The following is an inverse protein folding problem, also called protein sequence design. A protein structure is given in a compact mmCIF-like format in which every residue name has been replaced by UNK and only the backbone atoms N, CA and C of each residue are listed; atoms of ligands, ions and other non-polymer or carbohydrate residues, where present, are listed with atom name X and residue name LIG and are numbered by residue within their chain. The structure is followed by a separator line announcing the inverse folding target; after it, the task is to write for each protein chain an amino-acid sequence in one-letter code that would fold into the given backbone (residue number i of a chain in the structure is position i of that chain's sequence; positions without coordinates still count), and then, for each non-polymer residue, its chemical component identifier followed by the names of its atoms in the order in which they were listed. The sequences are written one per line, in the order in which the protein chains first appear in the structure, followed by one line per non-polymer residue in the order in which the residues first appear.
data_IF_452519433849
#
_entry.id   IF_452519433849
#
_cell.length_a   1.000
_cell.length_b   1.000
_cell.length_c   1.000
_cell.angle_alpha   90.00
_cell.angle_beta   90.00
_cell.angle_gamma   90.00
#
_symmetry.space_group_name_H-M   'P 1'
#
loop_
_entity.id
_entity.type
_entity.pdbx_description
1 polymer ?
#
# COMPACT_ATOMS: atom_id res chain seq x y z
N UNK A 1 30.11 -9.94 -36.13
CA UNK A 1 29.20 -11.40 -35.87
C UNK A 1 29.76 -12.19 -34.62
N UNK A 2 28.19 -13.03 -34.42
CA UNK A 2 28.38 -13.99 -33.54
C UNK A 2 27.83 -13.40 -32.39
N UNK A 3 26.59 -14.85 -32.14
CA UNK A 3 25.91 -14.98 -30.80
C UNK A 3 26.61 -15.46 -29.70
N UNK A 4 25.88 -15.02 -28.51
CA UNK A 4 25.80 -15.72 -27.87
C UNK A 4 24.47 -15.52 -26.60
N UNK A 5 23.24 -15.88 -27.26
CA UNK A 5 21.84 -16.13 -26.52
C UNK A 5 22.13 -16.13 -24.95
N UNK A 6 21.65 -15.91 -23.97
CA UNK A 6 21.06 -16.80 -22.49
C UNK A 6 19.70 -16.57 -22.17
N UNK A 7 19.08 -18.01 -22.42
CA UNK A 7 17.65 -18.13 -21.94
C UNK A 7 17.80 -17.56 -20.56
N UNK A 8 16.08 -16.62 -20.82
CA UNK A 8 15.79 -16.23 -19.14
C UNK A 8 15.10 -17.47 -18.35
N UNK A 9 14.81 -17.25 -17.26
CA UNK A 9 14.73 -18.48 -16.17
C UNK A 9 13.71 -18.89 -15.77
N UNK A 10 13.61 -20.28 -16.13
CA UNK A 10 11.73 -21.11 -15.54
C UNK A 10 11.12 -20.74 -14.39
N UNK A 11 11.30 -20.07 -14.17
CA UNK A 11 10.23 -19.23 -12.75
C UNK A 11 8.68 -18.89 -13.51
N UNK A 12 8.43 -18.42 -14.23
CA UNK A 12 7.52 -17.22 -15.05
C UNK A 12 6.11 -18.75 -15.15
N UNK A 13 6.44 -19.82 -15.47
CA UNK A 13 5.68 -20.60 -15.91
C UNK A 13 4.45 -21.25 -15.10
N UNK A 14 4.64 -21.35 -13.69
CA UNK A 14 4.27 -21.72 -12.36
C UNK A 14 2.84 -21.29 -11.81
N UNK A 15 3.52 -20.11 -12.06
CA UNK A 15 1.72 -19.12 -11.82
C UNK A 15 1.37 -18.44 -12.54
N UNK A 16 0.33 -19.01 -13.41
CA UNK A 16 -0.18 -17.96 -14.62
C UNK A 16 -0.13 -16.85 -14.88
N UNK A 17 0.84 -16.20 -14.81
CA UNK A 17 1.07 -14.54 -14.92
C UNK A 17 1.14 -14.70 -16.67
N UNK A 18 0.34 -13.86 -17.26
CA UNK A 18 0.43 -13.02 -18.38
C UNK A 18 1.01 -11.27 -18.41
N UNK A 19 1.95 -11.11 -18.38
CA UNK A 19 1.98 -9.60 -18.06
C UNK A 19 2.17 -9.25 -18.93
N UNK A 20 0.93 -7.72 -19.09
CA UNK A 20 0.95 -6.95 -20.10
C UNK A 20 0.85 -5.41 -19.66
N UNK A 21 1.02 -5.53 -18.44
CA UNK A 21 0.82 -3.99 -17.47
C UNK A 21 2.59 -3.02 -16.95
N UNK A 22 3.44 -4.15 -17.00
CA UNK A 22 4.37 -3.33 -17.83
C UNK A 22 4.88 -2.12 -18.10
N UNK A 23 4.03 -0.82 -18.47
CA UNK A 23 4.48 0.10 -19.33
C UNK A 23 4.82 1.43 -18.00
N UNK A 24 6.12 1.45 -18.36
CA UNK A 24 6.71 2.62 -17.36
C UNK A 24 5.79 3.92 -17.82
N UNK A 25 5.14 5.04 -16.70
CA UNK A 25 4.34 5.67 -16.69
C UNK A 25 3.38 6.43 -15.35
N UNK A 26 2.63 5.57 -15.77
CA UNK A 26 1.28 5.36 -15.01
C UNK A 26 0.72 3.83 -15.21
N UNK A 27 1.08 2.74 -14.23
CA UNK A 27 0.11 1.64 -14.13
C UNK A 27 -0.56 1.41 -13.33
N UNK A 28 -1.47 1.57 -13.14
CA UNK A 28 -2.55 0.85 -12.09
C UNK A 28 -2.76 -0.16 -12.08
N UNK A 29 -2.64 -0.73 -10.77
CA UNK A 29 -2.77 -2.44 -10.76
C UNK A 29 -4.05 -2.62 -10.25
N UNK A 30 -5.06 -3.08 -10.81
CA UNK A 30 -6.27 -3.73 -10.27
C UNK A 30 -5.77 -5.30 -9.36
N UNK A 31 -5.41 -5.41 -8.02
CA UNK A 31 -5.22 -6.66 -7.29
C UNK A 31 -6.11 -7.29 -7.55
N UNK A 32 -5.70 -8.85 -8.09
CA UNK A 32 -6.69 -9.97 -8.37
C UNK A 32 -7.70 -10.47 -6.71
N UNK A 33 -6.87 -9.71 -5.47
CA UNK A 33 -7.94 -9.41 -4.50
C UNK A 33 -7.73 -8.31 -3.64
N UNK A 34 -8.75 -7.08 -3.78
CA UNK A 34 -8.59 -5.81 -2.76
C UNK A 34 -8.20 -6.34 -1.07
N UNK A 35 -8.00 -7.16 -0.83
CA UNK A 35 -7.11 -7.31 0.37
C UNK A 35 -5.89 -7.17 0.80
N UNK A 36 -5.21 -7.27 -1.08
CA UNK A 36 -3.56 -7.19 -1.39
C UNK A 36 -3.54 -5.88 -1.27
N UNK A 37 -4.75 -5.16 -1.80
CA UNK A 37 -4.42 -3.71 -2.30
C UNK A 37 -4.42 -3.04 -0.53
N UNK A 38 -4.75 -3.62 0.24
CA UNK A 38 -4.71 -2.94 1.68
C UNK A 38 -3.34 -3.70 2.22
N UNK A 39 -2.33 -2.83 2.42
CA UNK A 39 -0.71 -3.22 3.24
C UNK A 39 -1.29 -4.06 5.18
N UNK A 40 -0.72 -5.31 4.64
CA UNK A 40 -0.95 -5.70 6.34
C UNK A 40 -1.20 -4.98 7.77
N UNK A 41 -0.29 -4.40 7.45
CA UNK A 41 0.20 -3.36 8.55
C UNK A 41 -1.34 -2.05 8.85
N UNK A 42 -1.83 -1.37 7.70
CA UNK A 42 -2.77 -0.87 7.36
C UNK A 42 -3.70 -1.68 8.23
N UNK A 43 -4.56 -3.11 8.11
CA UNK A 43 -5.26 -3.46 9.09
C UNK A 43 -4.62 -4.17 10.32
N UNK A 44 -3.52 -4.19 10.85
CA UNK A 44 -2.94 -4.33 12.02
C UNK A 44 -3.24 -3.04 12.73
N UNK A 45 -3.13 -1.92 12.10
CA UNK A 45 -3.23 -0.49 13.21
C UNK A 45 -4.30 -0.22 13.11
N UNK A 46 -5.59 -0.77 12.43
CA UNK A 46 -7.27 -0.09 12.86
C UNK A 46 -7.99 -1.51 13.75
N UNK A 47 -7.06 -2.68 13.61
CA UNK A 47 -7.67 -3.74 15.03
C UNK A 47 -7.36 -3.46 16.51
N UNK A 48 -8.45 -3.00 16.98
CA UNK A 48 -8.33 -3.10 18.31
C UNK A 48 -7.44 -3.81 19.21
N UNK A 49 -6.76 -4.04 20.01
CA UNK A 49 -6.39 -5.79 20.63
C UNK A 49 -7.56 -5.86 21.61
N UNK A 50 -8.02 -7.11 20.41
CA UNK A 50 -8.93 -7.78 21.36
C UNK A 50 -8.36 -7.87 22.92
N UNK A 51 -9.47 -7.19 23.57
CA UNK A 51 -9.46 -7.57 25.11
C UNK A 51 -8.80 -9.35 25.00
N UNK A 52 -8.16 -9.95 26.30
CA UNK A 52 -7.81 -11.13 26.50
C UNK A 52 -9.12 -11.90 26.84
N UNK A 53 -9.22 -12.78 25.77
CA UNK A 53 -10.62 -13.42 25.72
C UNK A 53 -10.31 -14.86 27.09
N UNK A 54 -11.43 -14.24 28.21
CA UNK A 54 -11.34 -14.86 29.17
C UNK A 54 -11.53 -16.61 29.12
N UNK A 55 -10.53 -17.15 28.99
CA UNK A 55 -10.32 -18.82 29.26
C UNK A 55 -10.97 -19.06 30.35
N UNK A 56 -12.23 -20.22 30.08
CA UNK A 56 -13.37 -20.49 31.00
C UNK A 56 -12.50 -21.19 31.89
N UNK A 57 -12.60 -20.71 33.20
CA UNK A 57 -12.12 -21.28 34.76
C UNK A 57 -12.77 -22.79 34.81
N UNK A 58 -11.78 -24.17 34.91
CA UNK A 58 -12.30 -25.11 35.74
C UNK A 58 -12.29 -24.68 36.86
N UNK A 59 -13.64 -25.22 37.62
CA UNK A 59 -14.22 -25.19 38.79
C UNK A 59 -13.88 -26.34 39.46
N UNK A 60 -12.90 -26.20 40.82
CA UNK A 60 -12.56 -27.19 41.86
C UNK A 60 -12.76 -26.42 42.78
N UNK A 61 -13.36 -27.09 44.02
CA UNK A 61 -13.52 -27.02 45.45
C UNK A 61 -12.19 -27.29 46.22
N UNK A 62 -12.19 -27.21 47.36
CA UNK A 62 -12.51 -26.36 48.13
C UNK A 62 -11.51 -26.58 49.76
N UNK A 63 -10.91 -25.36 50.21
CA UNK A 63 -9.57 -25.32 51.19
C UNK A 63 -10.04 -26.58 52.18
N UNK A 64 -8.82 -26.60 53.03
CA UNK A 64 -8.46 -27.12 54.35
C UNK A 64 -7.41 -26.42 54.59
N UNK A 65 -7.53 -25.72 56.25
CA UNK A 65 -6.90 -24.79 57.13
C UNK A 65 -5.54 -24.99 57.55
N UNK A 66 -4.79 -24.18 58.11
CA UNK A 66 -3.70 -23.77 59.29
C UNK A 66 -2.71 -24.15 58.65
N UNK A 67 -1.70 -23.51 59.59
CA UNK A 67 -1.15 -21.81 59.94
C UNK A 67 0.64 -21.91 60.72
N UNK A 68 1.24 -21.20 60.69
CA UNK A 68 2.82 -20.71 60.52
C UNK A 68 3.56 -20.76 60.76
N UNK A 69 4.93 -20.67 60.41
CA UNK A 69 6.19 -20.08 61.14
C UNK A 69 7.03 -19.27 60.39
N UNK A 70 7.07 -17.98 61.11
CA UNK A 70 8.78 -17.76 61.24
C UNK A 70 10.09 -17.11 59.99
N UNK A 71 9.87 -16.08 60.47
CA UNK A 71 11.55 -15.14 59.87
C UNK A 71 12.81 -16.03 60.61
N UNK A 72 14.16 -15.09 60.01
CA UNK A 72 14.74 -14.11 58.90
C UNK A 72 16.00 -14.42 57.97
N UNK A 73 16.23 -13.35 57.84
CA UNK A 73 17.80 -13.10 57.11
C UNK A 73 18.39 -13.78 55.86
N UNK A 74 18.96 -13.09 54.98
CA UNK A 74 20.45 -12.45 54.89
C UNK A 74 20.44 -11.88 53.64
N UNK A 75 20.97 -10.66 53.68
CA UNK A 75 21.78 -10.19 52.40
C UNK A 75 23.52 -10.68 52.84
N UNK A 76 24.14 -9.78 51.49
CA UNK A 76 24.59 -9.63 50.79
C UNK A 76 25.53 -10.50 49.34
N UNK A 77 25.23 -9.71 48.07
CA UNK A 77 27.10 -9.16 47.73
C UNK A 77 27.53 -9.95 46.26
N UNK A 78 28.39 -9.75 45.20
CA UNK A 78 28.35 -9.42 44.10
C UNK A 78 29.80 -10.23 43.55
N UNK A 79 29.93 -10.55 42.24
CA UNK A 79 31.22 -10.45 41.36
C UNK A 79 31.14 -10.50 40.19
N UNK A 80 31.36 -9.58 39.38
CA UNK A 80 32.33 -8.98 38.27
C UNK A 80 33.28 -9.86 37.33
N UNK A 81 33.27 -11.03 36.40
CA UNK A 81 34.99 -11.24 36.03
C UNK A 81 34.56 -10.76 34.71
N UNK A 82 35.76 -10.44 33.98
CA UNK A 82 35.95 -9.82 32.76
C UNK A 82 36.18 -11.29 31.73
N UNK A 83 36.37 -11.12 30.23
CA UNK A 83 36.99 -11.32 29.25
C UNK A 83 37.95 -12.65 28.82
N UNK A 84 38.74 -12.45 27.82
CA UNK A 84 38.36 -12.85 26.59
C UNK A 84 38.97 -14.01 25.77
N UNK A 85 38.66 -14.08 24.39
CA UNK A 85 40.32 -14.90 24.00
C UNK A 85 39.83 -15.83 22.48
N UNK A 86 39.99 -15.23 21.56
CA UNK A 86 40.98 -15.95 20.05
C UNK A 86 39.99 -17.02 19.52
N UNK A 87 39.82 -17.20 18.40
CA UNK A 87 40.70 -17.44 17.04
C UNK A 87 40.81 -19.26 16.98
N UNK A 88 40.31 -19.55 15.90
CA UNK A 88 40.98 -20.77 14.91
C UNK A 88 40.28 -20.72 13.62
N UNK A 89 41.20 -21.03 12.47
CA UNK A 89 40.56 -21.39 11.14
C UNK A 89 41.63 -22.58 10.94
N UNK A 90 41.79 -23.78 10.12
CA UNK A 90 41.50 -23.91 8.73
C UNK A 90 40.48 -24.87 8.39
N UNK A 91 39.97 -25.25 6.66
CA UNK A 91 40.25 -26.06 5.89
C UNK A 91 40.06 -27.66 5.97
N UNK A 92 39.67 -28.47 5.05
CA UNK A 92 39.69 -30.02 5.25
C UNK A 92 38.56 -29.89 3.77
N UNK A 93 39.27 -30.65 2.67
CA UNK A 93 39.13 -31.13 1.15
C UNK A 93 38.53 -32.21 1.73
N UNK A 94 37.58 -32.76 0.86
CA UNK A 94 37.45 -34.52 0.14
C UNK A 94 35.78 -34.50 -0.47
N UNK A 95 35.59 -34.78 -1.77
CA UNK A 95 36.34 -35.83 -3.17
C UNK A 95 35.22 -36.72 -3.92
N UNK A 96 35.52 -36.19 -5.42
CA UNK A 96 35.06 -37.35 -5.82
C UNK A 96 34.09 -38.11 -5.81
N UNK A 97 33.13 -38.42 -7.14
CA UNK A 97 33.04 -39.19 -7.65
C UNK A 97 31.42 -40.03 -7.83
N UNK A 98 30.64 -39.73 -9.29
CA UNK A 98 30.35 -40.95 -10.24
C UNK A 98 29.74 -40.64 -10.68
N UNK A 99 30.13 -40.90 -12.39
CA UNK A 99 29.64 -41.17 -13.78
C UNK A 99 28.82 -42.02 -14.17
N UNK A 100 28.20 -42.25 -15.02
CA UNK A 100 27.42 -43.06 -16.41
C UNK A 100 27.39 -42.77 -17.87
N UNK A 101 27.64 -42.73 -18.41
CA UNK A 101 27.60 -42.69 -19.60
C UNK A 101 26.71 -43.60 -20.52
N UNK A 102 26.97 -43.35 -21.71
CA UNK A 102 25.63 -44.39 -23.14
C UNK A 102 24.58 -43.19 -23.17
N UNK A 103 24.61 -42.97 -24.55
CA UNK A 103 24.99 -42.97 -25.55
C UNK A 103 23.86 -42.45 -26.39
N UNK A 104 25.32 -41.85 -27.79
CA UNK A 104 24.06 -41.29 -28.77
C UNK A 104 23.34 -42.73 -30.10
N UNK A 105 22.25 -42.33 -29.96
CA UNK A 105 21.88 -42.52 -31.32
C UNK A 105 20.57 -41.75 -31.89
N UNK A 106 21.06 -41.10 -32.83
CA UNK A 106 19.67 -40.51 -33.90
C UNK A 106 19.12 -41.26 -34.85
N UNK A 107 17.74 -42.03 -34.83
CA UNK A 107 17.05 -42.36 -36.01
C UNK A 107 15.70 -41.43 -36.24
N UNK A 108 15.49 -41.08 -37.02
CA UNK A 108 14.02 -40.78 -37.52
C UNK A 108 12.53 -41.67 -37.71
N UNK A 109 11.79 -41.23 -37.18
CA UNK A 109 10.76 -41.70 -37.08
C UNK A 109 9.44 -41.28 -37.15
N UNK A 110 8.77 -40.11 -37.68
CA UNK A 110 7.09 -39.54 -38.27
C UNK A 110 6.20 -40.41 -37.34
N UNK A 111 5.86 -40.13 -36.16
CA UNK A 111 4.30 -40.80 -35.42
C UNK A 111 3.24 -39.54 -35.14
N UNK A 112 1.95 -39.28 -36.22
CA UNK A 112 1.74 -38.27 -35.84
C UNK A 112 0.60 -38.94 -34.16
N UNK A 113 1.35 -38.82 -33.50
CA UNK A 113 0.23 -38.66 -32.53
C UNK A 113 -0.93 -37.77 -32.05
N UNK A 114 -2.49 -38.00 -32.56
CA UNK A 114 -3.52 -37.28 -32.22
C UNK A 114 -3.09 -37.19 -30.56
N UNK A 115 -2.98 -35.93 -30.39
CA UNK A 115 -2.85 -35.57 -29.08
C UNK A 115 -4.50 -34.99 -28.76
N UNK A 116 -5.20 -35.76 -28.04
CA UNK A 116 -6.27 -35.85 -27.50
C UNK A 116 -6.82 -34.22 -27.10
N UNK A 117 -7.10 -33.70 -27.35
CA UNK A 117 -7.43 -32.34 -26.34
C UNK A 117 -7.71 -32.26 -25.37
N UNK A 118 -7.05 -31.84 -23.85
CA UNK A 118 -7.57 -32.02 -22.59
C UNK A 118 -9.51 -31.30 -22.74
N UNK A 119 -10.41 -31.99 -21.93
CA UNK A 119 -11.35 -31.86 -21.92
C UNK A 119 -11.81 -30.02 -21.53
N UNK A 120 -12.51 -29.13 -22.52
CA UNK A 120 -12.64 -28.21 -22.32
C UNK A 120 -13.45 -27.86 -20.55
N UNK A 121 -12.53 -26.89 -19.92
CA UNK A 121 -12.74 -27.05 -18.24
C UNK A 121 -13.72 -26.17 -18.34
N UNK A 122 -15.24 -26.11 -18.66
CA UNK A 122 -16.00 -24.83 -18.42
C UNK A 122 -15.51 -23.94 -17.43
N UNK A 123 -14.96 -22.51 -17.78
CA UNK A 123 -14.41 -21.62 -16.74
C UNK A 123 -15.54 -21.45 -15.26
N UNK A 124 -14.94 -21.58 -14.71
CA UNK A 124 -15.78 -21.82 -13.41
C UNK A 124 -16.82 -20.09 -13.19
N UNK A 125 -17.91 -19.98 -13.34
CA UNK A 125 -18.57 -18.53 -13.36
C UNK A 125 -17.96 -17.72 -12.65
N UNK A 126 -17.24 -16.16 -12.79
CA UNK A 126 -17.01 -15.18 -12.38
C UNK A 126 -17.75 -15.08 -11.46
N UNK A 127 -17.60 -15.02 -9.90
CA UNK A 127 -18.64 -14.66 -8.83
C UNK A 127 -17.34 -13.07 -8.31
N UNK A 128 -18.30 -12.18 -8.97
CA UNK A 128 -17.83 -10.73 -8.55
C UNK A 128 -17.66 -10.51 -6.88
N UNK A 129 -16.49 -9.85 -7.03
CA UNK A 129 -16.62 -9.82 -5.14
C UNK A 129 -17.53 -8.83 -4.69
N UNK A 130 -18.48 -9.08 -3.72
CA UNK A 130 -18.96 -7.77 -2.44
C UNK A 130 -18.29 -6.35 -2.35
N UNK A 131 -19.06 -5.36 -2.84
CA UNK A 131 -18.62 -4.34 -2.82
C UNK A 131 -19.30 -3.70 -1.31
N UNK A 132 -18.12 -3.06 -0.75
CA UNK A 132 -18.02 -2.53 0.87
C UNK A 132 -18.87 -0.70 0.14
N UNK A 133 -20.30 -0.46 0.37
CA UNK A 133 -20.67 0.32 0.30
C UNK A 133 -19.76 1.86 1.53
N UNK A 134 -19.28 2.95 1.55
CA UNK A 134 -19.73 3.67 2.59
C UNK A 134 -20.51 5.20 2.18
N UNK A 135 -21.37 5.47 3.37
CA UNK A 135 -21.76 6.89 2.93
C UNK A 135 -20.82 7.96 2.41
N UNK A 136 -21.19 8.96 1.70
CA UNK A 136 -20.18 10.22 2.40
C UNK A 136 -21.11 11.18 3.36
N UNK A 137 -20.04 11.74 3.79
CA UNK A 137 -20.12 12.73 5.13
C UNK A 137 -19.97 14.17 3.82
N UNK A 138 -19.52 14.88 3.24
CA UNK A 138 -19.88 15.71 2.04
C UNK A 138 -20.77 15.71 1.44
N UNK A 139 -21.54 17.05 1.58
CA UNK A 139 -23.12 16.63 0.99
C UNK A 139 -22.85 17.12 -0.64
N UNK A 140 -23.32 15.66 -1.34
CA UNK A 140 -23.37 15.62 -2.96
C UNK A 140 -21.81 15.00 -3.66
N UNK A 141 -21.10 14.76 -2.44
CA UNK A 141 -19.59 13.73 -3.27
C UNK A 141 -19.99 12.69 -2.60
N UNK A 142 -18.71 12.15 -3.09
CA UNK A 142 -18.98 10.35 -3.62
C UNK A 142 -17.78 9.73 -2.38
N UNK A 143 -18.19 8.45 -1.79
CA UNK A 143 -17.45 8.04 -0.96
C UNK A 143 -16.21 6.90 -1.74
N UNK A 144 -15.15 7.13 -1.46
CA UNK A 144 -13.89 6.46 -2.03
C UNK A 144 -13.43 5.69 -0.88
N UNK A 145 -13.64 4.50 -0.35
CA UNK A 145 -13.72 3.28 0.97
C UNK A 145 -12.52 2.65 0.25
N UNK A 146 -11.56 2.13 1.52
CA UNK A 146 -10.41 1.76 1.77
C UNK A 146 -9.95 0.49 3.00
N UNK A 147 -9.73 -0.05 2.84
CA UNK A 147 -9.11 -1.34 3.75
C UNK A 147 -10.50 -1.80 4.61
N UNK A 148 -11.22 -2.46 3.36
CA UNK A 148 -12.36 -3.01 2.97
C UNK A 148 -13.85 -2.11 3.93
N UNK A 149 -13.44 -1.10 3.58
CA UNK A 149 -14.60 0.04 4.12
C UNK A 149 -13.79 0.57 5.64
N UNK A 150 -12.84 -0.03 6.21
CA UNK A 150 -12.24 0.68 7.36
C UNK A 150 -12.30 2.28 7.35
N UNK A 151 -11.63 2.29 5.99
CA UNK A 151 -11.86 4.21 6.57
C UNK A 151 -12.36 4.89 5.34
N UNK A 152 -12.62 6.00 4.96
CA UNK A 152 -13.19 6.42 3.57
C UNK A 152 -12.79 7.52 3.52
N UNK A 153 -12.70 8.30 2.19
CA UNK A 153 -12.65 9.91 2.38
C UNK A 153 -13.86 10.07 1.03
N UNK A 154 -13.72 11.47 0.76
CA UNK A 154 -14.58 11.71 -0.38
C UNK A 154 -14.23 12.48 -1.49
N UNK A 155 -14.95 12.38 -2.50
CA UNK A 155 -14.57 13.22 -3.71
C UNK A 155 -15.59 14.11 -4.52
N UNK A 156 -15.55 15.25 -5.17
CA UNK A 156 -16.71 15.62 -5.89
C UNK A 156 -17.10 14.73 -6.90
N UNK A 157 -18.21 15.37 -7.33
CA UNK A 157 -19.00 14.43 -8.61
C UNK A 157 -17.81 14.61 -9.91
N UNK A 158 -17.06 15.21 -9.97
CA UNK A 158 -16.00 15.53 -10.89
C UNK A 158 -14.94 14.42 -10.93
N UNK A 159 -14.77 13.96 -10.30
CA UNK A 159 -14.13 12.51 -9.72
C UNK A 159 -14.16 11.22 -9.95
N UNK A 160 -13.35 10.18 -10.33
CA UNK A 160 -13.84 8.92 -10.58
C UNK A 160 -13.48 8.44 -9.36
N UNK A 161 -14.27 7.44 -8.61
CA UNK A 161 -13.82 6.46 -7.20
C UNK A 161 -13.34 5.26 -8.07
N UNK A 162 -12.43 4.93 -7.64
CA UNK A 162 -11.65 3.62 -7.73
C UNK A 162 -11.34 2.72 -6.60
N UNK A 163 -11.61 2.58 -5.76
CA UNK A 163 -11.01 2.31 -4.41
C UNK A 163 -10.48 1.12 -4.45
N UNK A 164 -10.51 0.01 -5.35
CA UNK A 164 -10.11 -1.03 -5.82
C UNK A 164 -8.89 -1.09 -6.11
N UNK A 165 -8.65 0.33 -7.03
CA UNK A 165 -7.19 0.72 -7.66
C UNK A 165 -5.95 1.26 -6.89
N UNK A 166 -5.01 0.53 -7.19
CA UNK A 166 -3.60 1.27 -6.26
C UNK A 166 -3.28 1.71 -7.63
N UNK A 167 -2.78 3.01 -7.38
CA UNK A 167 -1.69 4.01 -8.36
C UNK A 167 -0.71 4.62 -7.42
N UNK A 168 0.34 4.77 -8.21
CA UNK A 168 2.43 4.88 -7.16
C UNK A 168 2.77 5.34 -8.84
N UNK A 169 4.11 5.84 -7.86
CA UNK A 169 5.35 5.84 -8.39
C UNK A 169 6.33 5.26 -7.69
N UNK A 170 7.17 4.05 -8.85
CA UNK A 170 8.14 3.20 -8.55
C UNK A 170 9.18 3.96 -7.79
N UNK A 171 9.69 3.05 -6.94
CA UNK A 171 11.56 3.52 -6.45
C UNK A 171 12.25 3.31 -7.71
N UNK A 172 13.11 4.61 -7.50
CA UNK A 172 14.14 4.94 -8.14
C UNK A 172 15.56 5.34 -7.64
N UNK A 173 16.21 5.79 -8.41
CA UNK A 173 17.88 6.26 -7.95
C UNK A 173 17.13 7.67 -7.14
N UNK A 174 16.03 8.32 -7.23
CA UNK A 174 15.58 9.86 -6.70
C UNK A 174 14.90 9.83 -4.71
N UNK A 175 13.87 8.32 -4.96
CA UNK A 175 13.80 7.55 -3.68
C UNK A 175 12.95 6.46 -3.45
N UNK A 176 12.18 6.25 -2.21
CA UNK A 176 11.64 4.90 -2.13
C UNK A 176 10.16 4.68 -2.93
N UNK A 177 9.94 5.82 -4.00
CA UNK A 177 8.37 5.43 -4.58
C UNK A 177 7.60 5.77 -3.68
N UNK A 178 6.45 6.33 -3.67
CA UNK A 178 5.21 6.03 -3.28
C UNK A 178 3.60 5.68 -4.16
N UNK A 179 3.11 4.75 -3.07
CA UNK A 179 2.15 4.07 -3.55
C UNK A 179 0.73 4.56 -2.53
N UNK A 180 -0.29 4.73 -3.59
CA UNK A 180 -1.56 5.37 -3.29
C UNK A 180 -2.69 3.95 -3.08
N UNK A 181 -3.44 3.79 -1.66
CA UNK A 181 -4.33 3.04 -1.98
C UNK A 181 -5.68 3.67 -1.75
N UNK A 182 -7.03 2.91 -2.23
CA UNK A 182 -7.98 3.56 -2.43
C UNK A 182 -8.22 4.99 -3.26
N UNK A 183 -8.13 4.65 -4.59
CA UNK A 183 -7.81 5.58 -5.70
C UNK A 183 -8.86 6.35 -5.67
N UNK A 184 -8.69 7.50 -6.43
CA UNK A 184 -9.90 8.22 -7.21
C UNK A 184 -9.02 8.47 -7.87
N UNK A 185 -9.29 9.25 -8.90
CA UNK A 185 -8.85 10.38 -10.33
C UNK A 185 -9.66 11.32 -11.03
N UNK A 186 -9.13 12.42 -11.15
CA UNK A 186 -9.95 13.49 -12.54
C UNK A 186 -9.13 13.72 -13.18
N UNK A 187 -10.10 14.45 -13.91
CA UNK A 187 -9.42 14.84 -15.35
C UNK A 187 -9.53 13.77 -16.44
N UNK A 188 -9.69 14.27 -17.96
CA UNK A 188 -9.25 13.11 -18.74
C UNK A 188 -8.09 12.63 -19.05
N UNK A 189 -7.73 11.43 -20.01
CA UNK A 189 -6.33 11.31 -20.37
C UNK A 189 -5.93 12.55 -20.76
N UNK A 190 -4.58 12.21 -20.69
CA UNK A 190 -3.37 13.88 -21.03
C UNK A 190 -2.45 13.59 -21.67
N UNK A 191 -2.23 12.22 -21.53
CA UNK A 191 -1.07 11.59 -22.22
C UNK A 191 -0.86 9.98 -21.78
N UNK A 192 -0.28 9.55 -23.45
CA UNK A 192 -0.15 7.70 -23.30
C UNK A 192 0.32 7.61 -22.18
N UNK A 193 1.09 8.17 -21.35
CA UNK A 193 1.77 7.47 -19.77
C UNK A 193 1.24 8.60 -18.91
N UNK A 194 -0.03 8.89 -18.78
CA UNK A 194 -0.57 10.05 -18.32
C UNK A 194 -2.21 9.69 -18.20
N UNK A 195 -2.65 8.61 -17.72
CA UNK A 195 -4.21 8.73 -17.60
C UNK A 195 -5.15 9.70 -17.05
N UNK A 196 -4.66 10.35 -16.79
CA UNK A 196 -5.44 11.61 -15.22
C UNK A 196 -4.45 12.87 -15.33
N UNK A 197 -5.69 13.74 -14.69
CA UNK A 197 -5.02 14.97 -14.66
C UNK A 197 -4.45 15.23 -13.15
N UNK A 198 -5.14 14.40 -11.86
CA UNK A 198 -5.03 14.48 -10.62
C UNK A 198 -5.49 13.16 -10.22
N UNK A 199 -5.03 12.68 -8.80
CA UNK A 199 -5.34 11.45 -8.35
C UNK A 199 -5.35 11.92 -7.04
N UNK A 200 -5.83 11.01 -5.87
CA UNK A 200 -5.90 10.75 -4.40
C UNK A 200 -6.52 9.55 -3.60
N UNK A 201 -5.68 9.54 -2.46
CA UNK A 201 -5.37 7.89 -1.99
C UNK A 201 -4.83 7.99 -0.84
N UNK A 202 -4.63 7.02 0.16
CA UNK A 202 -3.71 6.99 1.19
C UNK A 202 -2.55 6.06 1.07
N UNK A 203 -1.53 6.73 1.53
CA UNK A 203 0.01 5.99 1.72
C UNK A 203 0.14 6.34 3.40
N UNK A 204 0.99 5.57 3.64
CA UNK A 204 1.32 5.14 4.99
C UNK A 204 2.61 5.46 5.25
N UNK A 205 3.35 6.50 6.21
CA UNK A 205 4.77 7.27 6.04
C UNK A 205 5.38 6.92 7.28
N UNK A 206 5.98 6.69 7.29
CA UNK A 206 7.25 6.78 8.21
C UNK A 206 7.57 8.50 8.91
N UNK A 207 7.60 9.22 10.06
CA UNK A 207 8.10 10.28 10.43
C UNK A 207 8.25 10.46 11.52
N UNK A 208 8.78 11.66 11.91
CA UNK A 208 8.99 12.05 13.36
C UNK A 208 7.87 12.76 13.92
N UNK A 209 6.74 13.25 13.11
CA UNK A 209 5.77 14.28 13.20
C UNK A 209 4.71 13.88 12.32
N UNK A 210 2.95 14.53 12.34
CA UNK A 210 2.25 14.96 11.93
C UNK A 210 2.38 15.66 10.54
N UNK A 211 3.29 16.78 10.89
CA UNK A 211 3.45 18.32 9.79
C UNK A 211 4.71 17.62 9.13
N UNK A 212 5.38 16.74 10.01
CA UNK A 212 6.42 16.42 8.86
C UNK A 212 6.29 15.06 7.89
N UNK A 213 5.19 14.50 8.09
CA UNK A 213 4.73 13.23 7.12
C UNK A 213 3.78 14.11 6.79
N UNK A 214 3.02 14.95 6.78
CA UNK A 214 2.15 15.36 5.44
C UNK A 214 3.12 16.21 4.74
N UNK A 215 3.60 16.92 4.96
CA UNK A 215 4.73 18.03 3.79
C UNK A 215 5.61 17.18 3.17
N UNK A 216 6.28 15.90 4.03
CA UNK A 216 7.26 15.44 3.61
C UNK A 216 6.48 14.33 2.17
N UNK A 217 5.33 13.91 2.55
CA UNK A 217 4.65 13.06 1.97
C UNK A 217 4.27 13.94 0.43
N UNK A 218 3.62 15.21 0.72
CA UNK A 218 3.03 16.04 -0.29
C UNK A 218 4.10 16.19 -1.41
N UNK A 219 5.35 17.00 -0.91
CA UNK A 219 6.66 16.86 -1.66
C UNK A 219 7.42 16.08 -2.26
N UNK A 220 7.28 15.18 -2.31
CA UNK A 220 7.82 13.88 -2.71
C UNK A 220 6.57 13.51 -3.85
N UNK A 221 5.43 12.97 -3.44
CA UNK A 221 4.41 12.93 -4.64
C UNK A 221 4.96 14.15 -5.43
N UNK A 222 4.61 15.44 -5.43
CA UNK A 222 5.06 16.23 -6.24
C UNK A 222 6.22 15.95 -7.20
N UNK A 223 7.60 15.69 -6.39
CA UNK A 223 8.48 15.13 -7.09
C UNK A 223 8.25 13.96 -8.19
N UNK A 224 7.80 12.92 -7.82
CA UNK A 224 7.23 12.00 -8.67
C UNK A 224 6.50 12.17 -10.09
N UNK A 225 4.98 12.79 -9.61
CA UNK A 225 4.56 13.15 -10.16
C UNK A 225 4.49 13.89 -11.48
N UNK A 226 5.43 15.09 -11.42
CA UNK A 226 5.83 16.15 -12.23
C UNK A 226 7.42 16.42 -12.66
N UNK A 227 8.01 15.46 -12.24
CA UNK A 227 9.26 15.18 -12.88
C UNK A 227 9.42 14.34 -13.84
N UNK A 228 9.24 14.24 -14.83
CA UNK A 228 8.88 13.57 -16.52
C UNK A 228 10.03 12.81 -16.61
N UNK A 229 10.04 11.62 -16.63
CA UNK A 229 11.46 10.50 -17.47
C UNK A 229 12.87 11.30 -16.40
N UNK A 230 12.67 11.71 -14.87
CA UNK A 230 13.95 12.04 -14.02
C UNK A 230 14.62 12.86 -14.74
N UNK A 231 13.38 13.85 -14.88
CA UNK A 231 13.85 15.38 -15.03
C UNK A 231 14.28 16.44 -13.86
N UNK A 232 14.28 17.48 -14.86
CA UNK A 232 15.03 18.64 -13.47
C UNK A 232 13.71 18.25 -12.16
N UNK A 233 13.92 18.63 -10.85
CA UNK A 233 12.65 18.33 -9.67
C UNK A 233 12.20 20.02 -10.05
N UNK A 234 10.98 19.65 -9.99
CA UNK A 234 9.84 20.91 -10.19
C UNK A 234 10.02 22.06 -8.85
N UNK A 235 10.20 23.11 -9.15
CA UNK A 235 10.07 24.53 -8.10
C UNK A 235 8.35 23.92 -7.24
N UNK A 236 8.98 24.39 -5.42
CA UNK A 236 7.84 23.83 -4.83
C UNK A 236 7.70 25.00 -3.91
N UNK A 237 6.62 25.77 -3.47
CA UNK A 237 6.03 26.41 -2.57
C UNK A 237 4.89 25.81 -2.01
N UNK A 238 5.72 25.38 -0.28
CA UNK A 238 4.91 24.33 0.79
C UNK A 238 4.41 25.35 1.32
N UNK A 239 3.40 25.74 1.77
CA UNK A 239 2.05 26.33 2.39
C UNK A 239 2.46 26.18 3.82
N UNK A 240 1.78 26.94 4.87
CA UNK A 240 2.14 26.26 5.98
C UNK A 240 0.96 25.38 6.50
N UNK A 241 1.59 24.60 7.61
CA UNK A 241 0.85 23.41 7.94
C UNK A 241 -0.24 24.09 9.09
N UNK A 242 -1.10 23.48 9.19
CA UNK A 242 -2.36 23.33 9.43
C UNK A 242 -3.07 22.45 10.67
N UNK A 243 -2.77 22.70 11.78
CA UNK A 243 -3.25 21.37 12.86
C UNK A 243 -4.66 21.42 12.20
N UNK A 244 -5.56 20.49 12.39
CA UNK A 244 -6.46 19.76 12.31
C UNK A 244 -6.49 18.55 13.29
N UNK A 245 -8.43 18.15 13.38
CA UNK A 245 -9.04 17.12 14.01
C UNK A 245 -9.93 16.47 13.36
N UNK A 246 -9.74 15.10 12.82
CA UNK A 246 -10.58 14.28 12.06
C UNK A 246 -11.28 13.44 12.62
N UNK A 247 -11.89 12.79 12.21
CA UNK A 247 -13.76 11.87 12.32
C UNK A 247 -12.19 10.46 12.81
N UNK A 248 -11.51 9.59 13.57
CA UNK A 248 -10.84 8.23 13.69
C UNK A 248 -11.54 8.04 15.04
N UNK A 249 -11.85 6.76 15.06
CA UNK A 249 -12.71 6.14 15.80
C UNK A 249 -14.31 6.47 16.77
N UNK A 250 -13.80 5.91 17.85
CA UNK A 250 -15.22 6.79 18.57
C UNK A 250 -14.52 7.57 19.66
N UNK A 251 -14.53 8.50 19.55
CA UNK A 251 -14.26 9.68 20.72
C UNK A 251 -14.37 11.09 19.79
N UNK A 252 -13.19 12.18 20.87
CA UNK A 252 -12.96 13.36 20.74
C UNK A 252 -12.32 13.85 19.38
N UNK A 253 -12.17 13.22 18.10
CA UNK A 253 -11.64 13.00 16.98
C UNK A 253 -10.25 12.73 17.40
N UNK A 254 -9.11 12.51 16.26
CA UNK A 254 -7.58 12.54 16.45
C UNK A 254 -7.47 13.80 15.48
N UNK A 255 -5.90 14.18 16.03
CA UNK A 255 -4.96 15.23 15.58
C UNK A 255 -4.49 14.74 14.12
N UNK A 256 -4.56 15.52 13.73
CA UNK A 256 -4.34 15.85 12.42
C UNK A 256 -3.03 16.84 12.07
N UNK A 257 -2.18 16.89 10.56
CA UNK A 257 -1.89 17.84 10.09
C UNK A 257 -2.01 17.87 8.42
N UNK A 258 -2.33 19.00 7.93
CA UNK A 258 -2.74 19.34 6.61
C UNK A 258 -1.57 20.18 5.95
N UNK A 259 -1.02 19.88 5.33
CA UNK A 259 -0.02 20.73 4.41
C UNK A 259 -0.24 20.91 2.96
N UNK A 260 0.03 22.01 2.23
CA UNK A 260 -0.70 22.37 0.49
C UNK A 260 0.61 22.67 0.13
N UNK A 261 1.39 22.04 -0.97
CA UNK A 261 2.23 22.42 -1.60
C UNK A 261 1.70 22.86 -2.91
N UNK A 262 2.47 24.02 -3.66
CA UNK A 262 2.13 24.26 -5.03
C UNK A 262 3.49 24.06 -5.85
N UNK A 263 2.96 23.58 -6.95
CA UNK A 263 4.28 22.87 -7.66
C UNK A 263 4.40 23.44 -9.06
N UNK A 264 5.64 23.63 -9.73
CA UNK A 264 5.56 24.96 -10.98
C UNK A 264 6.86 23.13 -11.54
N UNK A 265 6.34 22.67 -12.58
CA UNK A 265 7.30 21.66 -13.15
C UNK A 265 8.92 22.78 -13.88
N UNK A 266 9.88 22.12 -13.85
CA UNK A 266 11.13 22.36 -14.03
C UNK A 266 10.65 22.81 -15.78
N UNK A 267 10.85 21.52 -16.25
CA UNK A 267 10.13 21.73 -18.26
C UNK A 267 8.57 21.69 -18.26
N UNK A 268 8.22 22.20 -19.22
CA UNK A 268 6.67 22.56 -19.77
C UNK A 268 6.76 21.18 -20.96
N UNK A 269 5.53 20.93 -21.41
CA UNK A 269 5.63 20.00 -22.41
C UNK A 269 4.17 19.92 -22.58
N UNK A 270 3.50 19.40 -23.53
CA UNK A 270 2.11 18.51 -23.74
C UNK A 270 1.63 18.38 -22.67
N UNK A 271 2.15 17.44 -22.18
CA UNK A 271 2.00 15.95 -20.73
C UNK A 271 1.97 16.89 -19.54
N UNK A 272 2.61 18.06 -19.24
CA UNK A 272 3.13 18.47 -18.36
C UNK A 272 2.42 19.69 -17.85
N UNK A 273 1.80 20.21 -17.09
CA UNK A 273 0.85 21.08 -16.47
C UNK A 273 2.09 22.22 -16.29
N UNK A 274 1.60 23.57 -16.75
CA UNK A 274 2.28 24.86 -16.10
C UNK A 274 2.55 24.43 -14.27
N UNK A 275 0.78 24.33 -13.67
CA UNK A 275 1.21 24.11 -12.50
C UNK A 275 -0.11 23.11 -11.57
N UNK A 276 1.00 22.46 -10.64
CA UNK A 276 0.28 21.96 -9.68
C UNK A 276 -0.83 22.43 -8.65
N UNK A 277 -1.24 21.20 -7.66
CA UNK A 277 -1.55 21.40 -6.79
C UNK A 277 -1.33 20.04 -5.80
N UNK A 278 -0.29 19.91 -4.56
CA UNK A 278 -0.38 18.86 -3.73
C UNK A 278 -1.44 19.30 -2.21
N UNK A 279 -2.32 18.57 -2.11
CA UNK A 279 -3.11 18.69 -0.40
C UNK A 279 -2.61 17.33 0.28
N UNK A 280 -2.14 17.49 1.56
CA UNK A 280 -1.91 16.05 2.41
C UNK A 280 -2.46 16.77 3.68
N UNK A 281 -2.73 15.41 4.22
CA UNK A 281 -3.26 15.52 5.65
C UNK A 281 -2.78 14.15 6.15
N UNK A 282 -1.52 14.47 7.13
CA UNK A 282 -1.24 12.94 8.12
C UNK A 282 -2.39 13.17 9.47
N UNK A 283 -2.25 11.70 9.95
CA UNK A 283 -3.52 11.33 11.13
C UNK A 283 -2.22 10.55 11.98
N UNK A 284 -2.69 10.96 13.28
CA UNK A 284 -2.24 10.23 14.58
C UNK A 284 -2.55 8.64 14.23
N UNK A 285 -1.53 7.42 14.32
CA UNK A 285 -1.48 6.47 14.41
C UNK A 285 -2.59 6.10 15.59
N UNK A 286 -3.43 4.98 15.66
CA UNK A 286 -4.15 4.33 16.87
C UNK A 286 -3.21 4.09 18.00
N UNK A 287 -2.27 3.05 17.43
CA UNK A 287 -1.32 2.16 17.91
C UNK A 287 -0.18 2.41 17.88
N UNK A 288 0.93 3.76 17.46
CA UNK A 288 1.78 3.91 16.89
C UNK A 288 2.10 3.26 15.82
N UNK A 289 3.20 3.89 14.97
CA UNK A 289 3.52 3.06 13.83
C UNK A 289 3.33 4.33 12.54
N UNK A 290 3.07 3.68 11.41
CA UNK A 290 3.07 4.60 10.43
C UNK A 290 2.40 5.78 10.30
N UNK A 291 2.08 6.89 10.15
CA UNK A 291 1.21 7.45 9.59
C UNK A 291 0.18 7.40 8.35
N UNK A 292 -1.20 7.31 8.55
CA UNK A 292 -1.70 7.15 7.37
C UNK A 292 -1.80 8.75 6.98
N UNK A 293 -1.39 8.83 5.16
CA UNK A 293 -1.66 10.63 5.05
C UNK A 293 -2.85 10.18 3.49
N UNK A 294 -3.66 10.79 3.85
CA UNK A 294 -4.14 10.96 2.79
C UNK A 294 -3.72 12.35 1.69
N UNK A 295 -3.49 11.75 0.48
CA UNK A 295 -3.15 13.12 -0.41
C UNK A 295 -4.23 13.17 -1.57
N UNK A 296 -4.26 14.25 -2.22
CA UNK A 296 -4.88 14.80 -3.51
C UNK A 296 -4.02 15.81 -4.57
N UNK A 297 -4.24 15.51 -5.36
CA UNK A 297 -2.70 16.40 -5.80
C UNK A 297 -4.35 16.74 -7.65
N UNK A 298 -3.53 17.72 -8.22
CA UNK A 298 -4.54 17.97 -9.26
C UNK A 298 -3.83 19.59 -10.34
N UNK A 299 -3.58 19.20 -11.52
CA UNK A 299 -2.94 19.91 -12.47
C UNK A 299 -4.23 21.19 -12.23
N UNK A 300 -3.49 22.27 -12.34
CA UNK A 300 -3.80 23.79 -12.61
C UNK A 300 -3.89 24.11 -13.97
N UNK A 301 -5.08 25.26 -14.31
CA UNK A 301 -5.08 25.84 -15.20
C UNK A 301 -5.52 25.73 -16.92
N UNK A 302 -6.41 24.24 -16.10
CA UNK A 302 -7.73 24.18 -17.33
C UNK A 302 -9.05 24.16 -16.45
N UNK A 303 -10.21 24.83 -17.77
CA UNK A 303 -11.55 24.78 -17.05
C UNK A 303 -12.05 23.60 -16.42
N UNK A 304 -12.08 23.99 -15.38
CA UNK A 304 -13.20 22.67 -13.83
C UNK A 304 -11.56 22.31 -12.75
N UNK A 305 -10.27 22.34 -13.44
CA UNK A 305 -9.47 22.34 -12.59
C UNK A 305 -10.04 22.56 -10.93
N UNK A 306 -9.60 21.22 -10.01
CA UNK A 306 -10.12 21.34 -8.40
C UNK A 306 -9.12 22.61 -8.10
N UNK A 307 -9.81 23.01 -6.72
CA UNK A 307 -9.37 24.44 -6.48
C UNK A 307 -8.51 23.80 -5.13
N UNK A 308 -7.68 24.89 -4.66
CA UNK A 308 -6.86 24.26 -3.27
C UNK A 308 -8.38 24.10 -2.08
N UNK A 309 -9.34 24.55 -2.22
CA UNK A 309 -10.41 24.48 -0.99
C UNK A 309 -10.51 23.16 -1.33
N UNK A 310 -10.71 22.71 -2.24
CA UNK A 310 -11.39 21.22 -3.25
C UNK A 310 -10.56 20.46 -2.44
N UNK A 311 -8.97 20.64 -2.58
CA UNK A 311 -8.17 19.37 -2.47
C UNK A 311 -7.86 19.25 -0.70
N UNK A 312 -7.92 20.64 -0.20
CA UNK A 312 -7.93 20.14 0.98
C UNK A 312 -9.19 19.86 1.72
N UNK A 313 -10.56 19.74 1.04
CA UNK A 313 -11.96 19.25 1.36
C UNK A 313 -11.85 17.52 1.49
N UNK A 314 -10.57 17.35 -0.16
CA UNK A 314 -10.65 15.48 -0.08
C UNK A 314 -10.10 15.28 0.87
N UNK A 315 -8.95 15.34 1.25
CA UNK A 315 -7.97 15.33 2.69
C UNK A 315 -8.44 14.85 3.77
N UNK A 316 -9.13 16.30 4.30
CA UNK A 316 -10.26 16.37 5.58
C UNK A 316 -11.05 15.56 6.03
N UNK A 317 -12.23 14.70 4.88
CA UNK A 317 -12.65 14.24 4.45
C UNK A 317 -12.36 12.51 5.00
N UNK A 318 -10.97 12.34 5.12
CA UNK A 318 -10.59 11.03 5.57
C UNK A 318 -10.87 10.87 6.63
N UNK A 319 -11.85 9.22 7.17
CA UNK A 319 -12.55 9.33 8.54
C UNK A 319 -12.35 7.86 8.58
N UNK A 320 -12.27 7.56 9.53
CA UNK A 320 -12.18 5.80 9.89
C UNK A 320 -14.11 5.65 9.97
N UNK A 321 -14.35 4.54 9.48
CA UNK A 321 -15.77 4.03 9.39
C UNK A 321 -16.26 2.74 10.49
N UNK A 322 -17.14 2.83 11.36
CA UNK A 322 -17.65 1.64 12.22
C UNK A 322 -17.84 0.78 10.92
N UNK A 323 -18.18 -0.87 11.55
CA UNK A 323 -18.46 -1.63 10.82
C UNK A 323 -20.29 -1.81 10.59
N UNK A 324 -20.71 -1.39 11.47
CA UNK A 324 -22.08 -0.80 11.44
C UNK A 324 -22.53 -0.09 10.49
N UNK A 325 -21.53 0.89 9.85
CA UNK A 325 -22.08 1.61 8.49
C UNK A 325 -21.27 1.45 7.58
N UNK A 326 -20.96 0.11 7.37
CA UNK A 326 -20.71 -0.82 6.30
C UNK A 326 -21.68 -1.17 5.78
N UNK A 327 -22.25 -0.97 4.75
CA UNK A 327 -22.83 -2.13 3.81
C UNK A 327 -22.27 -2.89 3.05
N UNK A 328 -21.85 -4.25 2.73
CA UNK A 328 -22.16 -4.91 2.00
C UNK A 328 -23.11 -5.59 0.99
N UNK A 329 -23.20 -4.48 -0.34
CA UNK A 329 -23.63 -5.00 -1.73
C UNK A 329 -22.81 -6.46 -2.88
N UNK A 330 -23.74 -7.29 -2.39
CA UNK A 330 -23.79 -8.39 -3.97
C UNK A 330 -22.96 -7.75 -5.28
N UNK A 331 -21.78 -8.32 -5.39
CA UNK A 331 -21.44 -7.79 -6.69
C UNK A 331 -22.69 -8.36 -8.04
N UNK A 332 -23.02 -7.20 -8.87
CA UNK A 332 -23.79 -7.81 -9.97
C UNK A 332 -23.26 -8.66 -11.02
N UNK A 333 -23.74 -9.67 -11.02
CA UNK A 333 -23.14 -10.59 -12.23
C UNK A 333 -23.33 -9.91 -13.73
N UNK A 334 -22.16 -9.79 -14.29
CA UNK A 334 -21.98 -9.29 -15.48
C UNK A 334 -21.88 -10.29 -16.62
N UNK A 335 -23.49 -10.15 -17.35
CA UNK A 335 -23.95 -10.97 -18.19
C UNK A 335 -23.21 -11.20 -19.44
#
# INVERSE_FOLDING_TARGET
MGWWRRKPDDLSSRLGYEDRAALKGIGGYQPADPNDATPDYIRSSLETPQAPRTRPTPQTQPTPQTQPTQRPQRAPGPRRVKAPFAFIVPLVVFGSGLGLSFGLSNDDSDDSAEQEAPPSASAAPYTPRPEVVVPAVVEGWQSVPGGDGAYAYDVPPSWTPEPGVIHGWEADDTGPGITLAASAFTGDEVCEDRSSQGGAGVTPVESSGLADAARSTAESLAGYAYSPDGGDAPALETGEDEPVTVSFGQGDGRAASITVVEVTPAAGGDCVPERALVAALAVEPAGGGKYPVAVAYADQGYAGAPTRDELVEIVRSLRSVPERDRTTVPASPTS
#
